data_IF_146429953565
#
_entry.id   IF_146429953565
#
_cell.length_a   1.000
_cell.length_b   1.000
_cell.length_c   1.000
_cell.angle_alpha   90.00
_cell.angle_beta   90.00
_cell.angle_gamma   90.00
#
_symmetry.space_group_name_H-M   'P 1'
#
loop_
_entity.id
_entity.type
_entity.pdbx_description
1 polymer ?
#
# COMPACT_ATOMS: atom_id res chain seq x y z
N UNK A 1 3.56 -24.41 14.38
CA UNK A 1 1.90 -24.07 15.29
C UNK A 1 2.17 -23.25 16.22
N UNK A 2 3.58 -24.20 17.00
CA UNK A 2 3.88 -23.40 18.41
C UNK A 2 3.94 -21.58 17.93
N UNK A 3 4.79 -21.46 17.36
CA UNK A 3 5.11 -19.81 16.53
C UNK A 3 3.75 -19.13 16.07
N UNK A 4 2.82 -19.84 15.98
CA UNK A 4 1.61 -18.57 15.88
C UNK A 4 0.56 -18.86 16.79
N UNK A 5 1.06 -19.53 17.99
CA UNK A 5 0.37 -19.57 19.54
C UNK A 5 1.09 -18.43 20.03
N UNK A 6 2.14 -18.45 20.08
CA UNK A 6 3.03 -17.53 20.91
C UNK A 6 2.82 -16.12 20.34
N UNK A 7 2.81 -16.26 19.09
CA UNK A 7 2.45 -15.04 18.44
C UNK A 7 1.48 -14.31 18.44
N UNK A 8 0.04 -15.02 18.83
CA UNK A 8 -0.74 -14.40 18.78
C UNK A 8 -1.34 -14.61 20.71
N UNK A 9 -0.96 -15.30 21.34
CA UNK A 9 -0.53 -14.83 22.95
C UNK A 9 -0.13 -13.58 23.06
N UNK A 10 1.01 -12.94 22.69
CA UNK A 10 1.74 -11.59 22.37
C UNK A 10 0.89 -10.50 22.55
N UNK A 11 0.05 -10.87 21.13
CA UNK A 11 -0.74 -9.80 20.65
C UNK A 11 -2.19 -9.74 21.37
N UNK A 12 -2.41 -10.88 22.20
CA UNK A 12 -3.84 -11.25 23.02
C UNK A 12 -4.28 -9.35 23.56
N UNK A 13 -3.55 -8.89 24.55
CA UNK A 13 -3.73 -8.03 25.11
C UNK A 13 -4.60 -6.55 24.31
N UNK A 14 -4.00 -6.20 23.16
CA UNK A 14 -3.84 -5.52 21.50
C UNK A 14 -5.20 -5.49 21.40
N UNK A 15 -5.09 -7.05 20.89
CA UNK A 15 -6.65 -7.68 20.09
C UNK A 15 -7.75 -7.28 21.03
N UNK A 16 -8.07 -7.84 22.52
CA UNK A 16 -8.48 -7.52 23.45
C UNK A 16 -9.48 -5.79 23.87
N UNK A 17 -8.18 -5.31 23.88
CA UNK A 17 -8.34 -4.09 23.91
C UNK A 17 -9.19 -3.59 22.21
N UNK A 18 -8.94 -3.90 21.49
CA UNK A 18 -9.05 -3.58 20.36
C UNK A 18 -10.67 -3.67 20.37
N UNK A 19 -11.11 -5.06 20.14
CA UNK A 19 -12.43 -5.82 20.38
C UNK A 19 -13.15 -4.81 21.16
N UNK A 20 -12.88 -4.84 22.34
CA UNK A 20 -13.56 -4.00 23.97
C UNK A 20 -14.14 -3.15 22.89
N UNK A 21 -13.19 -1.56 22.77
CA UNK A 21 -13.25 -0.61 22.05
C UNK A 21 -13.78 -0.53 20.69
N UNK A 22 -13.87 -1.43 19.81
CA UNK A 22 -14.55 -1.43 19.17
C UNK A 22 -15.88 -1.98 18.63
N UNK A 23 -16.88 -2.21 20.05
CA UNK A 23 -18.18 -1.53 20.25
C UNK A 23 -18.86 -0.40 20.68
N UNK A 24 -17.72 0.42 21.15
CA UNK A 24 -18.26 1.63 21.72
C UNK A 24 -17.84 2.84 20.44
N UNK A 25 -17.59 2.11 18.93
CA UNK A 25 -17.03 3.22 17.90
C UNK A 25 -18.14 2.68 17.40
N UNK A 26 -18.15 3.83 15.97
CA UNK A 26 -19.32 3.39 14.87
C UNK A 26 -19.04 2.06 14.05
N UNK A 27 -17.91 1.09 14.66
CA UNK A 27 -18.06 -0.24 13.94
C UNK A 27 -18.32 -1.04 14.80
N UNK A 28 -19.41 -0.79 15.85
CA UNK A 28 -19.92 -1.57 17.06
C UNK A 28 -21.25 -2.14 16.91
N UNK A 29 -22.66 -2.07 17.56
CA UNK A 29 -23.73 -2.30 17.21
C UNK A 29 -24.34 -0.78 17.46
N UNK A 30 -25.14 -0.37 16.49
CA UNK A 30 -26.03 0.87 16.40
C UNK A 30 -27.00 0.51 17.29
N UNK A 31 -26.98 1.64 18.74
CA UNK A 31 -27.97 1.46 19.55
C UNK A 31 -29.21 2.57 19.02
N UNK A 32 -28.83 3.33 17.85
CA UNK A 32 -30.02 4.16 16.96
C UNK A 32 -30.69 3.24 16.36
N UNK A 33 -32.02 2.99 17.06
CA UNK A 33 -32.89 2.17 15.25
C UNK A 33 -33.25 3.18 14.69
N UNK A 34 -32.89 3.79 13.64
CA UNK A 34 -33.10 4.55 12.50
C UNK A 34 -32.91 3.60 11.61
N UNK A 35 -34.24 3.25 10.78
CA UNK A 35 -34.84 2.53 10.13
C UNK A 35 -34.21 2.41 8.98
N UNK A 36 -32.91 2.95 8.27
CA UNK A 36 -31.87 2.20 6.97
C UNK A 36 -30.85 1.85 7.44
N UNK A 37 -30.78 0.39 7.12
CA UNK A 37 -30.25 -0.37 7.01
C UNK A 37 -29.77 -1.07 8.30
N UNK A 38 -29.91 -1.72 9.43
CA UNK A 38 -29.85 -2.57 10.57
C UNK A 38 -28.54 -4.08 9.88
N UNK A 39 -27.62 -3.36 10.36
CA UNK A 39 -26.11 -4.45 9.72
C UNK A 39 -25.36 -3.67 10.87
N UNK A 40 -24.50 -4.94 11.33
CA UNK A 40 -23.73 -5.32 12.40
C UNK A 40 -22.12 -4.71 11.68
N UNK A 41 -22.27 -3.38 11.40
CA UNK A 41 -20.93 -2.52 10.81
C UNK A 41 -21.18 -1.59 10.68
N UNK A 42 -20.41 -1.09 9.63
CA UNK A 42 -20.09 0.34 8.83
C UNK A 42 -21.01 0.34 7.70
N UNK A 43 -21.57 1.71 7.21
CA UNK A 43 -22.50 1.49 5.92
C UNK A 43 -21.29 1.31 4.64
N UNK A 44 -22.32 0.67 3.31
CA UNK A 44 -21.23 0.40 2.38
C UNK A 44 -20.87 1.65 1.95
N UNK A 45 -21.18 2.89 1.36
CA UNK A 45 -21.18 4.09 1.36
C UNK A 45 -20.24 4.79 1.87
N UNK A 46 -20.13 5.09 3.22
CA UNK A 46 -19.19 5.45 4.10
C UNK A 46 -17.82 4.52 3.97
N UNK A 47 -17.85 3.33 4.09
CA UNK A 47 -16.87 2.74 3.48
C UNK A 47 -15.93 2.93 2.38
N UNK A 48 -17.16 2.94 1.40
CA UNK A 48 -16.30 3.23 0.00
C UNK A 48 -16.43 5.23 -0.12
N UNK A 49 -16.68 5.87 0.67
CA UNK A 49 -16.56 7.37 0.64
C UNK A 49 -14.53 7.34 0.40
N UNK A 50 -13.53 6.52 1.09
CA UNK A 50 -12.31 6.15 0.68
C UNK A 50 -11.94 5.64 -0.21
N UNK A 51 -12.34 5.76 -1.65
CA UNK A 51 -11.87 4.76 -2.56
C UNK A 51 -10.68 5.15 -3.28
N UNK A 52 -9.91 4.36 -3.52
CA UNK A 52 -8.37 5.07 -4.34
C UNK A 52 -9.04 4.89 -5.73
N UNK A 53 -8.52 5.88 -6.62
CA UNK A 53 -8.42 6.24 -8.00
C UNK A 53 -7.43 4.87 -8.81
N UNK A 54 -8.28 4.94 -9.70
CA UNK A 54 -7.45 3.57 -10.60
C UNK A 54 -5.77 4.62 -11.07
N UNK A 55 -6.15 5.07 -11.53
CA UNK A 55 -4.56 6.29 -11.86
C UNK A 55 -3.61 6.40 -10.69
N UNK A 56 -4.10 6.59 -9.29
CA UNK A 56 -3.61 6.82 -8.40
C UNK A 56 -3.07 5.86 -7.86
N UNK A 57 -2.99 4.70 -8.21
CA UNK A 57 -1.89 2.99 -8.71
C UNK A 57 -0.65 3.69 -9.25
N UNK A 58 -0.66 4.91 -10.38
CA UNK A 58 0.45 5.10 -9.73
C UNK A 58 1.54 6.11 -9.02
N UNK A 59 0.67 6.66 -7.83
CA UNK A 59 1.55 6.81 -6.87
C UNK A 59 2.47 5.84 -6.02
N UNK A 60 2.13 4.64 -6.43
CA UNK A 60 2.66 3.60 -5.74
C UNK A 60 4.50 3.66 -6.32
N UNK A 61 4.33 3.57 -7.64
CA UNK A 61 5.85 4.06 -8.29
C UNK A 61 6.24 5.79 -8.19
N UNK A 62 5.70 6.23 -8.37
CA UNK A 62 6.23 8.35 -8.67
C UNK A 62 5.39 8.94 -7.61
N UNK A 63 6.17 9.61 -6.47
CA UNK A 63 6.13 10.54 -5.63
C UNK A 63 5.24 11.27 -6.26
N UNK A 64 3.78 11.61 -5.39
CA UNK A 64 2.99 12.78 -5.78
C UNK A 64 2.22 12.89 -7.23
N UNK A 65 2.54 11.83 -8.13
CA UNK A 65 1.67 11.29 -9.27
C UNK A 65 0.25 11.70 -9.18
N UNK A 66 -0.47 11.92 -8.29
CA UNK A 66 -1.95 12.53 -8.12
C UNK A 66 -1.99 14.04 -6.99
N UNK A 67 -0.27 14.80 -7.10
CA UNK A 67 -0.15 15.81 -6.30
C UNK A 67 -0.11 15.37 -4.76
N UNK A 68 -0.13 16.35 -4.08
CA UNK A 68 0.39 16.35 -2.47
C UNK A 68 -0.73 16.31 -1.93
N UNK A 69 -0.13 16.43 -0.47
CA UNK A 69 -1.04 16.46 0.33
C UNK A 69 -2.79 17.49 0.67
N UNK A 70 -3.43 16.90 0.71
CA UNK A 70 -5.36 17.89 0.39
C UNK A 70 -4.92 19.00 1.53
N UNK A 71 -3.88 19.10 2.71
CA UNK A 71 -4.07 19.77 3.89
C UNK A 71 -2.69 21.27 3.24
N UNK A 72 -2.50 20.66 2.52
CA UNK A 72 -1.39 21.94 1.40
C UNK A 72 -2.21 22.83 0.84
N UNK A 73 -2.02 23.73 0.81
CA UNK A 73 -2.81 24.79 -0.30
C UNK A 73 -1.72 25.73 -1.28
N UNK A 74 -2.18 26.38 -2.88
CA UNK A 74 -0.81 26.36 -2.85
C UNK A 74 -0.76 27.96 -2.75
N UNK A 75 -1.25 28.72 -1.79
CA UNK A 75 -0.85 29.81 -1.22
C UNK A 75 -0.14 29.92 -0.33
N UNK A 76 0.54 28.58 0.47
CA UNK A 76 1.85 28.54 0.84
C UNK A 76 3.12 28.04 -0.05
N UNK A 77 2.94 27.94 -1.57
CA UNK A 77 3.66 27.63 -2.60
C UNK A 77 3.46 28.36 -3.56
N UNK A 78 4.03 29.86 -3.21
CA UNK A 78 3.98 31.10 -4.52
C UNK A 78 4.52 30.87 -5.77
N UNK A 79 5.73 30.16 -5.73
CA UNK A 79 6.38 29.82 -7.17
C UNK A 79 5.58 28.38 -8.08
N UNK A 80 4.56 27.97 -7.24
CA UNK A 80 3.98 27.09 -8.30
C UNK A 80 3.24 27.50 -9.71
N UNK A 81 3.47 26.81 -10.37
CA UNK A 81 3.15 27.43 -12.17
C UNK A 81 1.56 27.51 -11.75
N UNK A 82 0.96 26.39 -10.88
CA UNK A 82 -0.83 26.65 -10.52
C UNK A 82 -1.04 27.92 -9.95
N UNK A 83 -0.27 27.99 -9.10
CA UNK A 83 -0.37 29.97 -8.38
C UNK A 83 -0.15 30.88 -9.55
N UNK A 84 1.13 31.13 -10.16
CA UNK A 84 0.92 31.67 -11.36
C UNK A 84 -0.30 31.44 -12.20
N UNK A 85 -0.91 30.51 -12.45
CA UNK A 85 -1.53 30.66 -13.54
C UNK A 85 -2.85 31.22 -13.28
N UNK A 86 -3.09 30.79 -11.36
CA UNK A 86 -4.14 31.89 -11.05
C UNK A 86 -4.73 33.19 -10.92
N UNK A 87 -3.27 33.47 -10.77
CA UNK A 87 -2.44 35.07 -10.74
C UNK A 87 -2.83 36.05 -12.18
N UNK A 88 -2.63 34.82 -12.93
CA UNK A 88 -3.04 35.74 -14.96
C UNK A 88 -4.52 35.91 -15.35
N UNK A 89 -5.63 35.06 -13.78
CA UNK A 89 -7.05 35.44 -14.63
C UNK A 89 -7.42 36.85 -13.82
N UNK A 90 -8.32 36.82 -14.69
CA UNK A 90 -8.12 38.67 -14.43
C UNK A 90 -8.82 39.01 -13.32
N UNK A 91 -9.18 38.66 -12.19
CA UNK A 91 -10.09 38.96 -11.13
C UNK A 91 -8.92 39.12 -9.73
N UNK A 92 -8.55 39.98 -10.08
CA UNK A 92 -7.16 39.70 -8.79
C UNK A 92 -7.54 39.73 -7.50
N UNK A 93 -8.75 40.68 -7.07
CA UNK A 93 -9.25 40.41 -5.48
C UNK A 93 -9.77 39.42 -4.68
N UNK A 94 -9.70 38.39 -5.42
CA UNK A 94 -10.11 36.77 -4.57
C UNK A 94 -9.23 35.96 -5.11
N UNK A 95 -7.98 36.11 -5.94
CA UNK A 95 -6.82 35.03 -6.06
C UNK A 95 -6.55 34.31 -4.31
N UNK A 96 -6.21 34.93 -3.40
CA UNK A 96 -6.18 33.99 -2.06
C UNK A 96 -7.24 33.25 -1.65
N UNK A 97 -8.04 33.49 -1.93
CA UNK A 97 -9.11 32.94 -1.52
C UNK A 97 -9.46 31.44 -2.58
N UNK A 98 -9.30 31.86 -3.62
CA UNK A 98 -8.89 30.74 -4.61
C UNK A 98 -8.02 29.81 -4.61
N UNK A 99 -7.13 30.12 -4.12
CA UNK A 99 -5.65 28.98 -4.06
C UNK A 99 -6.16 28.79 -2.44
N UNK A 100 -6.54 28.96 -2.07
CA UNK A 100 -6.88 29.09 -0.57
C UNK A 100 -7.55 27.51 -0.72
N UNK A 101 -8.92 27.43 -1.48
CA UNK A 101 -9.74 26.40 -1.96
C UNK A 101 -8.91 25.20 -2.38
N UNK A 102 -8.31 26.04 -3.41
CA UNK A 102 -7.44 24.61 -4.06
C UNK A 102 -6.17 23.70 -3.72
N UNK A 103 -6.16 22.61 -3.56
CA UNK A 103 -5.28 21.65 -2.87
C UNK A 103 -4.67 21.16 -3.73
N UNK A 104 -3.43 20.69 -3.46
CA UNK A 104 -2.40 20.37 -4.39
C UNK A 104 -2.73 19.05 -4.67
N UNK A 105 -4.00 18.54 -3.93
CA UNK A 105 -4.32 17.11 -4.79
C UNK A 105 -5.04 17.23 -5.74
N UNK A 106 -5.44 16.14 -6.87
CA UNK A 106 -6.44 15.98 -7.30
C UNK A 106 -6.91 14.41 -7.60
N UNK A 107 -6.82 13.54 -6.90
CA UNK A 107 -7.34 12.48 -6.91
C UNK A 107 -9.04 12.23 -7.06
N UNK A 108 -9.32 10.93 -6.35
CA UNK A 108 -10.87 10.50 -6.04
C UNK A 108 -10.81 10.69 -4.32
N UNK A 109 -10.19 10.70 -3.79
CA UNK A 109 -10.59 11.02 -2.34
C UNK A 109 -11.10 12.14 -2.12
N UNK A 110 -12.02 12.40 -1.23
CA UNK A 110 -12.61 13.60 -0.54
C UNK A 110 -11.12 14.47 0.31
N UNK A 111 -10.16 13.68 0.80
CA UNK A 111 -9.16 13.96 1.20
C UNK A 111 -7.72 13.46 1.74
N UNK A 112 -6.79 13.99 1.39
CA UNK A 112 -5.42 12.58 1.78
C UNK A 112 -4.15 13.47 2.38
N UNK A 113 -3.76 12.87 3.55
CA UNK A 113 -2.41 13.41 4.15
C UNK A 113 -1.08 13.32 2.79
N UNK A 114 -1.28 12.42 2.11
CA UNK A 114 -0.43 12.70 0.80
C UNK A 114 -0.36 11.33 0.02
N UNK A 115 0.32 11.40 -1.17
CA UNK A 115 0.56 9.91 -2.22
C UNK A 115 0.78 8.80 -1.21
N UNK A 116 0.22 7.46 -1.34
CA UNK A 116 0.63 6.39 -0.80
C UNK A 116 1.86 5.72 -1.88
N UNK A 117 2.81 6.30 -1.69
CA UNK A 117 4.21 5.68 -1.81
C UNK A 117 4.64 4.90 -1.77
N UNK A 118 5.41 3.67 -2.37
CA UNK A 118 5.67 2.39 -1.45
C UNK A 118 7.45 2.65 -1.72
N UNK A 119 7.75 3.52 -2.71
CA UNK A 119 9.39 3.27 -3.38
C UNK A 119 9.46 2.73 -4.68
N UNK A 120 10.15 3.86 -5.48
CA UNK A 120 10.61 3.54 -6.76
C UNK A 120 11.72 2.36 -6.56
N UNK A 121 12.70 1.87 -5.82
CA UNK A 121 13.37 1.02 -5.71
C UNK A 121 12.67 -0.20 -4.91
N UNK A 122 11.90 0.28 -4.19
CA UNK A 122 10.96 -1.47 -3.30
C UNK A 122 9.80 -1.87 -4.73
N UNK A 123 9.17 -0.74 -5.70
CA UNK A 123 8.93 -1.60 -6.87
C UNK A 123 9.34 -1.76 -7.90
N UNK A 124 11.05 -1.63 -8.21
CA UNK A 124 12.04 -2.19 -9.07
C UNK A 124 11.91 -3.51 -8.34
N UNK A 125 12.67 -3.67 -7.18
CA UNK A 125 12.91 -5.00 -6.23
C UNK A 125 12.12 -6.19 -6.53
N UNK A 126 10.38 -5.70 -6.35
CA UNK A 126 9.47 -6.37 -6.25
C UNK A 126 9.42 -6.76 -7.89
N UNK A 127 9.28 -6.49 -8.63
CA UNK A 127 9.46 -6.57 -10.29
C UNK A 127 10.65 -8.06 -10.54
N UNK A 128 11.80 -7.16 -10.25
CA UNK A 128 13.26 -8.16 -10.05
C UNK A 128 12.94 -9.47 -9.06
N UNK A 129 12.16 -9.18 -8.29
CA UNK A 129 11.71 -10.48 -7.17
C UNK A 129 10.74 -11.70 -8.07
N UNK A 130 10.10 -10.66 -9.14
CA UNK A 130 8.98 -11.82 -9.86
C UNK A 130 9.78 -13.03 -10.59
N UNK A 131 10.79 -11.95 -10.98
CA UNK A 131 11.74 -12.89 -12.64
C UNK A 131 12.61 -13.87 -11.46
N UNK A 132 13.31 -13.47 -10.72
CA UNK A 132 14.56 -14.04 -9.95
C UNK A 132 13.89 -14.97 -8.68
N UNK A 133 12.91 -15.15 -8.12
CA UNK A 133 12.64 -16.06 -6.81
C UNK A 133 11.84 -16.69 -7.51
N UNK A 134 12.29 -18.27 -7.16
CA UNK A 134 11.75 -19.21 -7.82
C UNK A 134 10.54 -20.41 -6.67
N UNK A 135 9.71 -20.87 -7.15
CA UNK A 135 8.90 -21.35 -5.91
C UNK A 135 7.29 -20.95 -5.82
N UNK A 136 6.45 -21.29 -5.10
CA UNK A 136 5.32 -20.76 -5.12
C UNK A 136 4.99 -19.48 -4.33
N UNK A 137 5.96 -19.25 -3.27
CA UNK A 137 5.87 -18.14 -2.41
C UNK A 137 6.12 -16.95 -3.71
N UNK A 138 6.04 -16.48 -4.35
CA UNK A 138 5.89 -14.92 -5.26
C UNK A 138 4.64 -14.95 -5.61
N UNK A 139 4.00 -16.05 -6.14
CA UNK A 139 2.58 -16.02 -6.77
C UNK A 139 1.67 -15.54 -5.50
N UNK A 140 1.57 -16.19 -5.03
CA UNK A 140 0.82 -15.92 -3.43
C UNK A 140 0.98 -15.00 -2.63
N UNK A 141 2.09 -14.12 -2.99
CA UNK A 141 2.37 -12.30 -2.48
C UNK A 141 2.42 -11.29 -3.78
N UNK A 142 2.32 -11.95 -4.99
CA UNK A 142 1.85 -11.42 -6.13
C UNK A 142 0.17 -10.80 -6.30
N UNK A 143 -0.55 -12.01 -6.04
CA UNK A 143 -1.70 -12.39 -5.88
C UNK A 143 -2.42 -11.00 -4.71
N UNK A 144 -1.58 -11.45 -3.59
CA UNK A 144 -2.52 -10.32 -2.31
C UNK A 144 -1.89 -9.48 -2.93
N UNK A 145 -0.62 -8.81 -3.42
CA UNK A 145 -0.18 -7.34 -3.88
C UNK A 145 -1.57 -6.47 -4.25
N UNK A 146 -1.45 -7.78 -5.37
CA UNK A 146 -2.64 -7.48 -6.80
C UNK A 146 -4.13 -6.95 -6.30
N UNK A 147 -4.70 -8.20 -5.33
CA UNK A 147 -5.64 -7.95 -5.12
C UNK A 147 -5.86 -7.07 -3.50
N UNK A 148 -5.16 -6.57 -3.15
CA UNK A 148 -5.09 -5.35 -2.61
C UNK A 148 -4.99 -3.94 -2.66
N UNK A 149 -4.15 -4.17 -3.90
CA UNK A 149 -4.72 -2.69 -5.33
C UNK A 149 -5.90 -2.56 -5.77
N UNK A 150 -6.69 -3.63 -5.72
CA UNK A 150 -7.62 -3.50 -6.36
C UNK A 150 -9.33 -3.58 -5.57
N UNK A 151 -8.74 -4.38 -4.58
CA UNK A 151 -9.94 -3.66 -3.41
C UNK A 151 -9.58 -2.29 -3.03
N UNK A 152 -8.48 -1.42 -2.95
CA UNK A 152 -8.61 -0.14 -2.78
C UNK A 152 -9.47 0.35 -3.74
N UNK A 153 -9.26 0.22 -5.07
CA UNK A 153 -9.88 0.91 -5.73
C UNK A 153 -11.76 1.09 -5.08
N UNK A 154 -12.08 0.49 -4.19
CA UNK A 154 -13.51 0.31 -3.88
C UNK A 154 -14.35 1.10 -5.03
N UNK A 155 -15.15 2.05 -4.70
CA UNK A 155 -16.12 2.50 -5.63
C UNK A 155 -15.36 2.29 -7.36
N UNK A 156 -14.46 2.53 -7.44
CA UNK A 156 -13.74 2.12 -8.88
C UNK A 156 -14.00 0.93 -9.75
N UNK A 157 -14.45 -0.11 -8.24
CA UNK A 157 -14.19 -1.47 -9.24
C UNK A 157 -15.16 -2.24 -8.30
N UNK A 158 -16.56 -2.00 -8.32
CA UNK A 158 -17.69 -1.90 -7.37
C UNK A 158 -18.14 -3.91 -7.03
N UNK A 159 -17.60 -4.39 -8.72
CA UNK A 159 -18.09 -5.68 -8.64
C UNK A 159 -16.88 -6.74 -7.32
N UNK A 160 -16.19 -6.17 -7.12
CA UNK A 160 -14.95 -6.91 -6.11
C UNK A 160 -14.96 -6.43 -5.21
N UNK A 161 -15.44 -5.07 -4.43
CA UNK A 161 -15.54 -4.54 -3.49
C UNK A 161 -17.02 -5.01 -2.70
N UNK A 162 -18.21 -5.17 -3.38
CA UNK A 162 -19.53 -5.55 -3.03
C UNK A 162 -19.12 -7.14 -2.74
N UNK A 163 -18.56 -7.93 -3.19
CA UNK A 163 -18.23 -9.29 -3.03
C UNK A 163 -17.53 -9.12 -1.81
N UNK A 164 -16.56 -8.79 -1.66
CA UNK A 164 -15.84 -8.68 -0.25
C UNK A 164 -16.78 -7.74 0.74
N UNK A 165 -17.60 -6.55 0.47
CA UNK A 165 -18.61 -6.20 1.60
C UNK A 165 -19.41 -7.42 2.39
N UNK A 166 -20.03 -7.69 1.18
CA UNK A 166 -20.76 -9.07 1.58
C UNK A 166 -20.86 -10.64 2.01
N UNK A 167 -19.51 -10.83 1.56
CA UNK A 167 -19.02 -12.09 1.98
C UNK A 167 -17.96 -12.33 3.09
N UNK A 168 -17.19 -11.38 2.83
CA UNK A 168 -15.97 -11.77 3.67
C UNK A 168 -16.34 -11.23 5.28
N UNK A 169 -16.14 -12.02 6.27
CA UNK A 169 -16.17 -11.53 7.19
C UNK A 169 -15.19 -10.69 7.79
N UNK A 170 -15.27 -9.32 9.16
CA UNK A 170 -14.65 -8.20 9.56
C UNK A 170 -14.40 -7.23 8.15
N UNK A 171 -14.61 -7.54 7.20
CA UNK A 171 -14.74 -6.46 6.30
C UNK A 171 -14.97 -5.42 6.35
N UNK A 172 -16.54 -5.64 7.11
CA UNK A 172 -17.03 -4.22 6.73
C UNK A 172 -17.21 -3.62 8.56
N UNK A 173 -16.01 -4.28 8.81
CA UNK A 173 -15.61 -3.35 10.04
C UNK A 173 -14.40 -2.15 9.76
N UNK A 174 -13.81 -2.51 8.31
CA UNK A 174 -12.54 -1.13 8.05
C UNK A 174 -13.08 -0.14 8.11
N UNK A 175 -12.97 1.27 8.68
CA UNK A 175 -13.50 2.24 8.28
C UNK A 175 -13.62 2.73 6.38
N UNK A 176 -11.74 2.61 6.13
CA UNK A 176 -12.10 2.96 4.38
C UNK A 176 -11.24 1.33 3.85
N UNK A 177 -11.78 1.49 2.70
CA UNK A 177 -11.19 0.44 2.09
C UNK A 177 -9.72 0.75 1.46
N UNK A 178 -8.88 1.84 1.13
CA UNK A 178 -8.06 2.24 1.24
C UNK A 178 -6.60 1.64 2.14
N UNK A 179 -7.02 0.88 3.50
CA UNK A 179 -6.42 0.43 4.52
C UNK A 179 -5.84 -0.79 4.05
N UNK A 180 -6.44 -1.54 3.43
CA UNK A 180 -5.90 -3.14 2.85
C UNK A 180 -4.63 -2.58 1.64
N UNK A 181 -4.09 -1.33 1.69
CA UNK A 181 -3.23 -1.18 1.01
C UNK A 181 -1.87 -1.30 1.79
N UNK A 182 -2.01 -1.55 3.03
CA UNK A 182 -0.84 -1.78 3.82
C UNK A 182 -0.40 -3.06 3.46
N UNK A 183 -1.68 -4.21 3.26
CA UNK A 183 -0.86 -5.46 2.91
C UNK A 183 0.11 -5.24 1.65
N UNK A 184 -0.63 -4.99 0.72
CA UNK A 184 0.50 -4.46 -0.62
C UNK A 184 1.98 -3.68 0.15
N UNK A 185 1.69 -3.19 0.80
CA UNK A 185 2.90 -2.09 1.11
C UNK A 185 4.18 -3.08 2.32
N UNK A 186 3.37 -3.87 2.74
CA UNK A 186 4.04 -5.04 2.94
C UNK A 186 4.84 -6.39 1.74
N UNK A 187 3.98 -6.59 1.10
CA UNK A 187 4.18 -7.46 0.20
C UNK A 187 5.20 -7.06 -1.03
N UNK A 188 5.19 -5.93 -1.22
CA UNK A 188 6.23 -5.50 -1.57
C UNK A 188 7.80 -5.41 -1.95
N UNK A 189 7.96 -4.70 -0.48
CA UNK A 189 9.37 -4.96 0.24
C UNK A 189 9.89 -6.52 0.46
N UNK A 190 8.90 -7.27 0.80
CA UNK A 190 8.62 -8.63 1.53
C UNK A 190 9.53 -9.39 0.05
N UNK A 191 8.92 -9.27 -1.07
CA UNK A 191 9.25 -9.87 -2.50
C UNK A 191 10.25 -9.53 -2.43
N UNK A 192 10.81 -8.55 -2.54
CA UNK A 192 12.10 -7.58 -3.18
C UNK A 192 13.20 -7.52 -2.15
N UNK A 193 13.15 -7.94 -0.37
CA UNK A 193 14.06 -9.03 0.14
C UNK A 193 14.59 -10.32 -0.21
N UNK A 194 12.99 -11.06 -0.63
CA UNK A 194 13.72 -12.44 -1.38
C UNK A 194 14.69 -12.31 -2.22
N UNK A 195 14.14 -11.75 -3.06
CA UNK A 195 14.77 -11.42 -4.64
C UNK A 195 16.39 -11.01 -4.70
N UNK A 196 16.27 -10.27 -3.21
CA UNK A 196 18.22 -9.82 -2.62
C UNK A 196 18.94 -10.84 -1.55
N UNK A 197 17.96 -11.66 -1.64
CA UNK A 197 18.30 -12.82 -0.59
C UNK A 197 19.10 -14.27 -2.02
N UNK A 198 18.21 -13.79 -2.42
CA UNK A 198 18.43 -14.89 -4.00
C UNK A 198 20.03 -14.37 -4.69
N UNK A 199 19.93 -13.13 -4.94
CA UNK A 199 21.08 -12.36 -5.83
C UNK A 199 22.40 -12.57 -4.94
N UNK A 200 22.22 -12.43 -3.69
CA UNK A 200 23.28 -12.48 -2.97
C UNK A 200 24.01 -14.12 -2.72
N UNK A 201 22.70 -14.90 -2.42
CA UNK A 201 23.30 -16.67 -2.16
C UNK A 201 23.80 -16.66 -3.49
N UNK A 202 23.37 -16.60 -4.67
CA UNK A 202 23.98 -16.99 -6.01
C UNK A 202 25.26 -16.48 -6.63
N UNK A 203 25.75 -15.10 -6.11
CA UNK A 203 26.82 -14.79 -5.83
C UNK A 203 27.67 -15.29 -5.26
N UNK A 204 27.95 -15.68 -3.74
CA UNK A 204 28.20 -16.49 -2.79
C UNK A 204 28.81 -17.91 -3.83
N UNK A 205 27.72 -18.69 -4.29
CA UNK A 205 28.22 -20.01 -4.81
C UNK A 205 28.78 -19.90 -5.74
N UNK A 206 28.17 -18.55 -6.69
CA UNK A 206 29.83 -19.13 -7.82
C UNK A 206 30.82 -18.30 -7.67
N UNK A 207 31.06 -17.75 -6.53
CA UNK A 207 32.52 -17.21 -6.12
C UNK A 207 32.94 -18.49 -5.52
N UNK A 208 32.40 -19.24 -4.45
CA UNK A 208 33.03 -20.40 -3.81
C UNK A 208 33.43 -21.52 -5.03
N UNK A 209 32.32 -21.79 -5.95
CA UNK A 209 32.78 -22.63 -7.32
C UNK A 209 34.12 -22.38 -7.94
N UNK A 210 33.83 -20.72 -8.07
CA UNK A 210 35.56 -20.08 -8.48
C UNK A 210 36.28 -20.49 -7.60
N UNK A 211 36.39 -20.17 -6.85
CA UNK A 211 37.54 -20.13 -5.72
C UNK A 211 38.17 -21.69 -5.37
N UNK A 212 37.29 -22.59 -5.28
CA UNK A 212 37.46 -24.22 -5.43
C UNK A 212 38.15 -24.68 -6.55
N UNK A 213 37.46 -24.06 -7.92
CA UNK A 213 38.17 -24.66 -8.82
C UNK A 213 39.59 -24.24 -9.69
N UNK A 214 39.99 -22.85 -9.33
CA UNK A 214 41.65 -22.36 -8.77
C UNK A 214 41.98 -23.21 -7.80
N UNK A 215 41.93 -23.53 -6.63
CA UNK A 215 42.78 -23.74 -5.89
C UNK A 215 42.93 -25.76 -6.48
N UNK A 216 41.81 -26.10 -7.00
CA UNK A 216 42.20 -27.17 -7.80
C UNK A 216 43.12 -27.75 -8.59
N UNK A 217 43.20 -26.30 -9.95
CA UNK A 217 44.07 -26.18 -10.61
C UNK A 217 45.38 -25.67 -10.21
N UNK A 218 45.62 -25.05 -8.74
CA UNK A 218 46.89 -25.15 -8.32
C UNK A 218 47.46 -26.37 -7.91
N UNK A 219 46.87 -26.87 -7.42
CA UNK A 219 47.47 -28.39 -6.86
C UNK A 219 47.91 -29.04 -7.63
N UNK A 220 47.06 -29.67 -8.68
CA UNK A 220 47.43 -30.22 -10.40
C UNK A 220 48.59 -29.46 -11.00
N UNK A 221 48.78 -28.23 -10.80
CA UNK A 221 50.07 -27.68 -11.37
C UNK A 221 51.48 -28.19 -10.44
N UNK A 222 50.95 -27.77 -8.94
CA UNK A 222 52.07 -28.41 -8.16
C UNK A 222 52.32 -30.13 -8.01
N UNK A 223 51.70 -31.02 -8.32
CA UNK A 223 51.83 -32.39 -8.59
C UNK A 223 52.43 -32.36 -9.51
N UNK A 224 52.33 -31.89 -10.34
CA UNK A 224 52.85 -31.95 -12.23
C UNK A 224 55.17 -31.34 -12.36
N UNK A 225 55.03 -30.75 -11.53
CA UNK A 225 56.73 -30.01 -11.03
C UNK A 225 57.29 -30.98 -10.07
#
# INVERSE_FOLDING_TARGET
>A
MLGAILSFGCNLSDLGLTYEYSKETIRGESDLSKEDEGGTGLSKDYALRWSYGISETGTILIPDFHGGSSMKSFINDRESETFQAIRQLRNRDNIQQYAQQMTHYWGNQPFTSGPRYFGALVCFLFVLGLFLVKGPAKWWLLIIALLSVMLAWGKNFAPLSDFFFYYVPFYNKFRSVTMILFVAQFAFPFLGMMALKNLIEHKYAKNELIASKTRLLWVEMCLNC
#
